data_IF_915790804252
#
_entry.id   IF_915790804252
#
_cell.length_a   1.000
_cell.length_b   1.000
_cell.length_c   1.000
_cell.angle_alpha   90.00
_cell.angle_beta   90.00
_cell.angle_gamma   90.00
#
_symmetry.space_group_name_H-M   'P 1'
#
loop_
_entity.id
_entity.type
_entity.pdbx_description
1 polymer ?
#
# COMPACT_ATOMS: atom_id res chain seq x y z
N UNK A 1 10.20 -14.70 50.78
CA UNK A 1 9.35 -13.12 50.63
C UNK A 1 10.04 -12.82 49.62
N UNK A 2 11.62 -12.27 49.68
CA UNK A 2 12.65 -11.54 48.59
C UNK A 2 12.51 -12.04 47.80
N UNK A 3 12.73 -13.42 47.21
CA UNK A 3 12.48 -14.24 46.72
C UNK A 3 11.24 -14.34 45.32
N UNK A 4 10.12 -14.12 46.24
CA UNK A 4 9.18 -13.75 45.32
C UNK A 4 8.80 -12.40 44.82
N UNK A 5 9.57 -11.48 45.47
CA UNK A 5 9.31 -10.32 44.83
C UNK A 5 10.68 -9.78 43.98
N UNK A 6 11.58 -10.57 43.65
CA UNK A 6 12.44 -10.88 42.44
C UNK A 6 11.99 -11.43 41.72
N UNK A 7 11.31 -12.24 41.90
CA UNK A 7 10.35 -13.57 40.52
C UNK A 7 9.44 -12.41 40.03
N UNK A 8 8.33 -11.79 41.34
CA UNK A 8 7.73 -10.83 40.31
C UNK A 8 7.91 -9.45 39.64
N UNK A 9 9.29 -9.32 40.12
CA UNK A 9 10.18 -8.32 39.22
C UNK A 9 10.63 -8.77 37.99
N UNK A 10 11.37 -9.97 37.84
CA UNK A 10 11.30 -10.18 36.62
C UNK A 10 10.35 -10.46 35.52
N UNK A 11 9.63 -10.94 36.28
CA UNK A 11 8.18 -10.98 35.62
C UNK A 11 7.52 -9.98 35.04
N UNK A 12 7.56 -8.62 35.85
CA UNK A 12 7.05 -7.18 35.16
C UNK A 12 7.77 -6.91 33.84
N UNK A 13 9.40 -7.19 34.32
CA UNK A 13 10.15 -6.55 33.12
C UNK A 13 10.23 -7.41 32.02
N UNK A 14 10.08 -8.52 32.16
CA UNK A 14 9.70 -9.59 30.63
C UNK A 14 8.65 -9.23 30.12
N UNK A 15 7.33 -8.70 31.12
CA UNK A 15 5.89 -8.31 30.34
C UNK A 15 6.02 -6.58 29.60
N UNK A 16 7.25 -6.00 30.34
CA UNK A 16 7.34 -4.01 29.69
C UNK A 16 7.94 -4.84 28.18
N UNK A 17 9.32 -5.67 28.47
CA UNK A 17 9.87 -5.71 27.56
C UNK A 17 9.03 -6.63 26.32
N UNK A 18 8.07 -7.27 26.62
CA UNK A 18 7.24 -7.87 25.50
C UNK A 18 6.21 -7.10 25.16
N UNK A 19 5.38 -6.21 26.05
CA UNK A 19 4.78 -4.63 25.12
C UNK A 19 5.66 -3.81 24.53
N UNK A 20 6.63 -3.60 24.81
CA UNK A 20 7.34 -2.52 23.92
C UNK A 20 7.39 -3.68 22.37
N UNK A 21 8.10 -4.46 22.58
CA UNK A 21 8.58 -5.19 21.32
C UNK A 21 7.47 -5.85 20.66
N UNK A 22 6.03 -5.85 21.16
CA UNK A 22 4.67 -6.27 20.16
C UNK A 22 4.42 -5.02 19.67
N UNK A 23 4.52 -3.55 20.42
CA UNK A 23 3.62 -2.14 19.99
C UNK A 23 4.07 -1.41 19.29
N UNK A 24 5.97 -2.36 18.64
CA UNK A 24 6.98 -1.69 18.02
C UNK A 24 6.83 -2.00 16.38
N UNK A 25 5.78 -2.83 16.40
CA UNK A 25 5.41 -3.75 15.03
C UNK A 25 4.00 -2.89 14.81
N UNK A 26 3.10 -2.78 15.71
CA UNK A 26 1.97 -2.08 15.48
C UNK A 26 2.11 -0.23 14.50
N UNK A 27 2.34 -1.11 13.40
CA UNK A 27 2.14 0.46 12.55
C UNK A 27 0.57 -0.08 12.24
N UNK A 28 -0.01 1.03 12.87
CA UNK A 28 -1.44 0.90 13.42
C UNK A 28 -2.30 0.44 12.46
N UNK A 29 -2.58 -0.28 12.10
CA UNK A 29 -3.81 -0.82 11.38
C UNK A 29 -4.77 0.45 10.61
N UNK A 30 -3.98 0.66 9.37
CA UNK A 30 -3.81 1.69 8.97
C UNK A 30 -5.46 2.21 9.06
N UNK A 31 -6.17 3.02 9.62
CA UNK A 31 -7.40 3.30 9.38
C UNK A 31 -6.89 4.75 8.71
N UNK A 32 -6.61 4.01 7.29
CA UNK A 32 -6.87 4.79 5.89
C UNK A 32 -8.03 5.76 6.02
N UNK A 33 -7.74 7.04 6.11
CA UNK A 33 -8.59 8.07 6.77
C UNK A 33 -9.05 7.91 5.14
N UNK A 34 -10.66 7.67 5.37
CA UNK A 34 -11.74 7.88 3.86
C UNK A 34 -11.39 8.91 3.21
N UNK A 35 -11.20 8.74 1.82
CA UNK A 35 -10.73 10.29 0.83
C UNK A 35 -9.35 10.54 1.06
N UNK A 36 -8.55 9.89 1.25
CA UNK A 36 -6.64 10.00 1.12
C UNK A 36 -6.72 9.03 -0.23
N UNK A 37 -5.75 9.92 -0.89
CA UNK A 37 -5.28 8.98 -2.11
C UNK A 37 -5.16 7.64 -2.24
N UNK A 38 -5.51 6.84 -2.86
CA UNK A 38 -4.94 5.56 -2.75
C UNK A 38 -3.16 5.39 -3.30
N UNK A 39 -2.69 5.99 -4.46
CA UNK A 39 -1.66 6.01 -4.57
C UNK A 39 -0.74 7.84 -4.35
N UNK A 40 0.22 7.56 -4.03
CA UNK A 40 0.63 9.11 -3.51
C UNK A 40 1.69 8.86 -4.67
N UNK A 41 1.46 9.73 -5.98
CA UNK A 41 2.53 10.19 -7.07
C UNK A 41 2.47 10.64 -7.82
N UNK A 42 3.48 12.31 -8.48
CA UNK A 42 3.16 12.66 -9.04
C UNK A 42 3.13 12.40 -11.40
N UNK A 43 2.11 12.56 -11.82
CA UNK A 43 1.91 11.84 -12.89
C UNK A 43 3.57 12.62 -13.62
N UNK A 44 3.64 13.39 -13.65
CA UNK A 44 4.80 13.83 -14.65
C UNK A 44 6.01 13.19 -14.23
N UNK A 45 6.40 12.86 -12.71
CA UNK A 45 7.62 12.35 -12.40
C UNK A 45 7.56 10.20 -12.89
N UNK A 46 6.77 9.99 -13.31
CA UNK A 46 6.04 8.75 -13.87
C UNK A 46 7.30 8.14 -15.27
N UNK A 47 7.78 7.32 -15.30
CA UNK A 47 8.91 7.00 -16.46
C UNK A 47 8.68 6.14 -17.17
N UNK A 48 8.33 5.19 -16.62
CA UNK A 48 7.35 3.57 -17.12
C UNK A 48 5.86 3.49 -16.52
N UNK A 49 5.56 2.57 -17.12
CA UNK A 49 4.11 2.15 -16.96
C UNK A 49 4.51 0.34 -17.48
N UNK A 50 3.93 -0.63 -16.76
CA UNK A 50 4.24 -1.79 -16.83
C UNK A 50 2.25 -2.44 -16.55
N UNK A 51 1.84 -3.65 -17.60
CA UNK A 51 0.61 -4.06 -17.48
C UNK A 51 0.66 -5.53 -17.43
N UNK A 52 0.24 -6.02 -15.98
CA UNK A 52 0.58 -7.61 -16.25
C UNK A 52 -0.87 -7.94 -15.93
N UNK A 53 -1.06 -9.17 -16.97
CA UNK A 53 -2.26 -10.37 -17.01
C UNK A 53 -1.82 -11.33 -15.60
N UNK A 54 -3.29 -11.72 -15.50
CA UNK A 54 -2.84 -13.40 -15.11
C UNK A 54 -2.38 -14.39 -15.46
N UNK A 55 -1.94 -14.23 -16.56
CA UNK A 55 -1.16 -15.31 -17.60
C UNK A 55 0.21 -14.90 -17.48
N UNK A 56 0.71 -13.74 -16.74
CA UNK A 56 2.34 -13.43 -16.83
C UNK A 56 2.56 -12.86 -18.08
N UNK A 57 1.76 -12.41 -18.62
CA UNK A 57 1.68 -11.42 -19.99
C UNK A 57 2.35 -10.12 -19.45
N UNK A 58 3.20 -9.02 -20.05
CA UNK A 58 3.69 -8.05 -19.28
C UNK A 58 3.54 -6.89 -20.90
N UNK A 59 2.68 -5.98 -20.09
CA UNK A 59 2.73 -4.68 -21.56
C UNK A 59 3.86 -3.48 -20.91
N UNK A 60 5.06 -3.41 -21.68
CA UNK A 60 5.52 -2.37 -20.89
C UNK A 60 5.47 -0.87 -21.82
N UNK A 61 5.22 0.10 -21.42
CA UNK A 61 4.92 1.89 -21.91
C UNK A 61 6.22 2.34 -21.23
N UNK A 62 7.06 2.95 -22.03
CA UNK A 62 7.89 4.10 -21.43
C UNK A 62 8.38 5.62 -21.55
N UNK A 63 8.51 6.49 -21.40
CA UNK A 63 8.53 7.63 -21.36
C UNK A 63 9.75 7.86 -22.31
N UNK A 64 9.82 8.32 -23.52
CA UNK A 64 11.06 8.81 -24.62
C UNK A 64 10.98 10.07 -24.24
N UNK A 65 11.93 11.15 -25.49
CA UNK A 65 12.07 12.35 -25.54
C UNK A 65 10.84 13.14 -26.27
N UNK A 66 10.29 12.11 -27.01
CA UNK A 66 9.23 12.62 -27.88
C UNK A 66 7.52 12.44 -27.48
N UNK A 67 7.53 11.27 -26.20
CA UNK A 67 6.55 10.26 -26.22
C UNK A 67 6.68 9.44 -25.21
N UNK A 68 5.16 8.38 -24.89
CA UNK A 68 5.23 7.49 -24.80
C UNK A 68 5.25 6.61 -25.61
N UNK A 69 6.08 5.72 -25.29
CA UNK A 69 6.32 4.39 -26.49
C UNK A 69 5.81 2.96 -26.05
N UNK A 70 5.67 2.05 -26.96
CA UNK A 70 5.98 0.48 -26.60
C UNK A 70 7.00 0.27 -27.08
N UNK A 71 8.06 -0.56 -26.09
CA UNK A 71 9.04 -0.53 -26.41
C UNK A 71 9.48 -1.91 -27.49
N UNK A 72 8.12 -2.92 -27.10
CA UNK A 72 8.76 -3.99 -27.72
C UNK A 72 7.13 -4.12 -28.99
N UNK A 73 6.93 -2.98 -29.13
CA UNK A 73 6.54 -3.05 -30.32
C UNK A 73 7.17 -1.78 -31.34
N UNK A 74 8.17 -2.19 -31.78
CA UNK A 74 8.96 -1.03 -32.47
C UNK A 74 8.92 0.13 -32.00
N UNK A 75 8.85 0.56 -30.71
CA UNK A 75 8.77 1.61 -30.19
C UNK A 75 7.34 2.52 -30.52
N UNK A 76 6.25 1.70 -30.72
CA UNK A 76 4.83 2.31 -31.47
C UNK A 76 4.65 3.56 -30.78
N UNK A 77 4.14 4.68 -31.08
CA UNK A 77 3.68 5.71 -30.33
C UNK A 77 2.54 5.84 -29.54
N UNK A 78 1.99 6.25 -28.48
CA UNK A 78 1.22 5.85 -27.50
C UNK A 78 0.48 7.30 -27.65
N UNK A 79 -1.00 7.13 -27.45
CA UNK A 79 -1.96 8.11 -27.58
C UNK A 79 -1.86 8.82 -26.54
N UNK A 80 -1.22 9.99 -26.29
CA UNK A 80 -0.87 10.88 -24.93
C UNK A 80 -2.03 11.24 -24.01
N UNK A 81 -3.56 11.65 -24.71
CA UNK A 81 -4.28 11.71 -24.34
C UNK A 81 -5.01 10.43 -23.38
N UNK A 82 -4.61 9.19 -23.63
CA UNK A 82 -5.59 7.82 -23.34
C UNK A 82 -4.36 7.92 -21.87
N UNK A 83 -2.82 8.35 -21.91
CA UNK A 83 -1.77 8.00 -21.09
C UNK A 83 -2.44 9.23 -19.63
N UNK A 84 -2.63 10.12 -20.43
CA UNK A 84 -3.07 11.72 -19.18
C UNK A 84 -4.83 11.30 -18.63
N UNK A 85 -5.48 10.38 -19.51
CA UNK A 85 -6.78 10.23 -18.66
C UNK A 85 -6.43 8.77 -17.80
N UNK A 86 -5.45 8.34 -17.68
CA UNK A 86 -5.28 7.29 -17.10
C UNK A 86 -4.36 7.50 -15.76
N UNK A 87 -3.74 8.64 -15.84
CA UNK A 87 -3.02 8.98 -14.92
C UNK A 87 -3.64 10.35 -13.57
N UNK A 88 -4.55 10.89 -14.47
CA UNK A 88 -5.96 11.55 -13.97
C UNK A 88 -6.53 10.69 -12.98
N UNK A 89 -7.38 9.33 -13.70
CA UNK A 89 -7.80 8.22 -12.73
C UNK A 89 -7.08 7.53 -11.68
N UNK A 90 -6.05 7.38 -12.25
CA UNK A 90 -5.06 6.98 -10.55
C UNK A 90 -5.16 7.80 -9.81
N UNK A 91 -4.78 9.08 -9.98
CA UNK A 91 -4.38 10.36 -8.96
C UNK A 91 -5.83 10.52 -8.50
N UNK A 92 -6.71 10.31 -8.77
CA UNK A 92 -8.08 10.63 -8.44
C UNK A 92 -8.83 9.40 -7.52
N UNK A 93 -8.22 8.39 -7.55
CA UNK A 93 -8.32 7.41 -7.13
C UNK A 93 -8.00 6.83 -5.67
N UNK A 94 -9.42 7.31 -4.74
CA UNK A 94 -9.01 7.32 -3.21
C UNK A 94 -9.27 5.78 -2.85
N UNK A 95 -8.71 5.63 -1.44
CA UNK A 95 -9.04 4.63 -0.49
C UNK A 95 -10.25 4.44 -0.47
N UNK A 96 -10.95 3.43 -0.24
CA UNK A 96 -12.68 3.01 -0.07
C UNK A 96 -12.21 2.68 1.11
N UNK A 97 -13.65 2.46 1.91
CA UNK A 97 -13.95 2.45 3.79
C UNK A 97 -13.40 0.95 3.98
N UNK A 98 -12.42 1.18 5.39
CA UNK A 98 -12.35 -0.34 5.36
C UNK A 98 -13.20 -1.34 5.89
N UNK A 99 -13.05 -2.52 5.11
CA UNK A 99 -14.27 -3.84 4.92
C UNK A 99 -13.30 -4.67 6.20
N UNK A 100 -14.70 -5.37 6.92
CA UNK A 100 -14.51 -6.32 8.11
C UNK A 100 -13.67 -7.71 7.04
N UNK A 101 -12.15 -8.08 6.30
CA UNK A 101 -12.25 -9.37 5.89
C UNK A 101 -11.93 -10.13 6.74
N UNK A 102 -12.27 -9.80 8.04
CA UNK A 102 -12.19 -10.98 9.42
C UNK A 102 -13.64 -10.88 10.05
N UNK A 103 -14.15 -12.30 10.79
CA UNK A 103 -15.51 -12.38 11.43
C UNK A 103 -15.27 -11.38 12.56
N UNK A 104 -14.08 -11.46 13.19
CA UNK A 104 -13.85 -10.30 14.45
C UNK A 104 -14.33 -9.24 14.32
N UNK A 105 -13.76 -8.74 13.32
CA UNK A 105 -13.49 -7.20 12.41
C UNK A 105 -15.18 -7.15 12.08
N UNK A 106 -15.87 -7.70 11.92
CA UNK A 106 -17.18 -7.10 11.69
C UNK A 106 -17.88 -7.00 12.57
N UNK A 107 -17.86 -8.49 13.81
CA UNK A 107 -18.75 -7.78 14.99
C UNK A 107 -18.46 -6.16 15.54
N UNK A 108 -16.78 -5.97 15.06
CA UNK A 108 -16.72 -4.63 16.35
C UNK A 108 -16.85 -3.54 15.14
N UNK A 109 -17.28 -3.63 13.56
CA UNK A 109 -17.28 -2.34 12.22
C UNK A 109 -18.72 -2.34 12.71
N UNK A 110 -19.92 -3.62 13.27
CA UNK A 110 -20.98 -3.55 13.21
C UNK A 110 -21.53 -3.95 11.84
N UNK A 111 -20.88 -4.84 11.22
CA UNK A 111 -21.30 -4.83 9.52
C UNK A 111 -21.53 -6.46 9.41
#
# INVERSE_FOLDING_TARGET
MKNMITAAMVLLLAQIALTVAFNMDNKGIGTGTPDTPLLSFSPDAVQSLEFTNGEGKSLVLKKDKDGWVVPEHFSAPVDLNKIKELFDKLAELKRGFVVATSAEAAKRFKV
#
